data_IF_595940735646
#
_entry.id   IF_595940735646
#
_cell.length_a   1.000
_cell.length_b   1.000
_cell.length_c   1.000
_cell.angle_alpha   90.00
_cell.angle_beta   90.00
_cell.angle_gamma   90.00
#
_symmetry.space_group_name_H-M   'P 1'
#
loop_
_entity.id
_entity.type
_entity.pdbx_description
1 polymer ?
#
# COMPACT_ATOMS: atom_id res chain seq x y z
N UNK A 1 9.85 11.74 24.24
CA UNK A 1 8.96 10.85 23.36
C UNK A 1 8.67 12.14 22.10
N UNK A 2 8.89 12.21 20.74
CA UNK A 2 8.08 12.45 19.28
C UNK A 2 6.52 11.64 18.80
N UNK A 3 5.60 12.35 18.83
CA UNK A 3 4.74 11.31 18.86
C UNK A 3 4.65 11.35 17.01
N UNK A 4 4.96 9.68 17.00
CA UNK A 4 4.75 9.52 15.51
C UNK A 4 2.92 9.56 14.69
N UNK A 5 3.20 11.23 14.57
CA UNK A 5 1.64 11.70 13.85
C UNK A 5 1.82 10.86 12.50
N UNK A 6 1.77 9.85 12.46
CA UNK A 6 1.07 9.10 10.74
C UNK A 6 -0.15 10.03 10.28
N UNK A 7 0.79 11.57 9.66
CA UNK A 7 -0.52 12.02 9.06
C UNK A 7 -0.93 11.47 7.76
N UNK A 8 -2.15 10.68 8.01
CA UNK A 8 -2.79 9.90 7.51
C UNK A 8 -3.50 11.08 6.17
N UNK A 9 -2.49 11.30 5.10
CA UNK A 9 -2.86 12.46 4.40
C UNK A 9 -4.71 11.69 3.93
N UNK A 10 -5.81 12.95 4.12
CA UNK A 10 -6.76 11.89 3.79
C UNK A 10 -7.14 12.77 2.40
N UNK A 11 -6.30 13.31 2.09
CA UNK A 11 -5.93 14.09 0.22
C UNK A 11 -5.29 13.78 -0.93
N UNK A 12 -4.09 12.42 0.14
CA UNK A 12 -3.40 12.30 -0.86
C UNK A 12 -3.72 11.26 -2.33
N UNK A 13 -4.66 11.27 -3.35
CA UNK A 13 -4.63 10.53 -4.40
C UNK A 13 -4.15 8.94 -4.39
N UNK A 14 -5.12 8.05 -4.41
CA UNK A 14 -4.57 6.79 -4.60
C UNK A 14 -4.68 6.48 -6.17
N UNK A 15 -3.51 5.73 -6.47
CA UNK A 15 -3.27 5.12 -7.89
C UNK A 15 -4.31 4.08 -8.22
N UNK A 16 -4.40 3.25 -6.76
CA UNK A 16 -5.57 2.23 -7.29
C UNK A 16 -6.49 1.94 -6.10
N UNK A 17 -7.47 1.57 -5.63
CA UNK A 17 -8.55 1.18 -4.74
C UNK A 17 -9.14 -0.55 -5.13
N UNK A 18 -8.02 -1.38 -4.29
CA UNK A 18 -8.30 -2.50 -4.55
C UNK A 18 -9.08 -3.64 -3.49
N UNK A 19 -10.65 -3.88 -3.87
CA UNK A 19 -11.48 -4.56 -3.14
C UNK A 19 -10.88 -6.14 -2.49
N UNK A 20 -10.39 -6.25 -1.56
CA UNK A 20 -10.34 -7.52 -0.91
C UNK A 20 -11.62 -8.13 0.30
N UNK A 21 -11.17 -9.39 0.77
CA UNK A 21 -12.24 -9.95 1.53
C UNK A 21 -12.29 -9.11 2.52
N UNK A 22 -11.61 -8.90 3.49
CA UNK A 22 -11.37 -7.97 4.66
C UNK A 22 -11.41 -6.07 4.52
N UNK A 23 -11.24 -5.77 3.38
CA UNK A 23 -11.25 -4.61 2.97
C UNK A 23 -10.70 -3.62 1.93
N UNK A 24 -10.99 -2.51 1.44
CA UNK A 24 -10.57 -2.10 0.32
C UNK A 24 -9.46 -1.16 0.65
N UNK A 25 -8.30 -2.03 -0.11
CA UNK A 25 -7.31 -1.73 0.19
C UNK A 25 -6.78 -0.18 -1.07
N UNK A 26 -6.38 0.97 -0.17
CA UNK A 26 -6.03 2.05 -0.91
C UNK A 26 -4.28 2.25 -1.58
N UNK A 27 -3.98 2.04 -2.26
CA UNK A 27 -2.20 1.91 -2.70
C UNK A 27 -2.19 3.23 -3.35
N UNK A 28 -1.15 4.11 -2.80
CA UNK A 28 -0.32 5.07 -3.31
C UNK A 28 0.91 4.73 -3.75
N UNK A 29 1.20 4.89 -4.66
CA UNK A 29 2.41 5.14 -5.26
C UNK A 29 3.26 6.56 -5.81
N UNK A 30 4.33 6.81 -5.17
CA UNK A 30 4.99 7.91 -6.01
C UNK A 30 6.23 7.65 -6.55
N UNK A 31 5.71 8.24 -8.31
CA UNK A 31 7.36 7.88 -9.13
C UNK A 31 6.86 6.45 -9.79
N UNK A 32 8.22 5.05 -9.63
CA UNK A 32 8.42 4.13 -9.24
C UNK A 32 8.50 3.24 -7.89
N UNK A 33 8.25 3.72 -6.87
CA UNK A 33 7.79 3.21 -5.30
C UNK A 33 6.77 3.06 -5.02
N UNK A 34 6.63 1.96 -4.47
CA UNK A 34 5.37 1.49 -3.32
C UNK A 34 5.48 2.86 -2.65
N UNK A 35 4.30 3.46 -1.90
CA UNK A 35 4.65 4.96 -0.98
C UNK A 35 3.97 4.21 0.28
N UNK A 36 2.67 3.85 -0.17
CA UNK A 36 1.57 3.29 1.05
C UNK A 36 0.60 2.14 1.04
N UNK A 37 0.15 1.51 2.11
CA UNK A 37 -1.12 0.97 1.14
C UNK A 37 -1.76 1.29 3.07
N UNK A 38 -2.90 1.68 1.86
CA UNK A 38 -4.39 2.34 3.61
C UNK A 38 -5.40 1.39 3.58
N UNK A 39 -5.94 0.82 4.80
CA UNK A 39 -7.44 -0.16 4.94
C UNK A 39 -8.06 0.86 4.40
N UNK A 40 -9.24 0.84 3.72
CA UNK A 40 -9.99 2.04 3.56
C UNK A 40 -11.63 0.86 4.17
N UNK A 41 -12.61 2.00 4.27
CA UNK A 41 -14.14 1.15 4.53
C UNK A 41 -14.26 0.92 2.83
N UNK A 42 -15.32 -0.11 2.92
CA UNK A 42 -15.70 -0.72 1.85
C UNK A 42 -16.52 0.38 0.88
N UNK A 43 -17.15 1.60 2.01
CA UNK A 43 -18.00 2.35 0.65
C UNK A 43 -16.75 3.90 0.39
N UNK A 44 -15.57 3.92 0.49
CA UNK A 44 -15.02 4.69 0.05
C UNK A 44 -14.73 4.05 -1.97
N UNK A 45 -15.51 3.06 -2.54
CA UNK A 45 -15.50 2.56 -4.11
C UNK A 45 -14.46 2.30 -4.63
N UNK A 46 -14.24 1.01 -5.69
CA UNK A 46 -13.27 0.54 -6.15
C UNK A 46 -12.61 1.62 -7.00
N UNK A 47 -11.18 1.60 -7.67
CA UNK A 47 -10.35 2.45 -8.39
C UNK A 47 -9.58 1.83 -9.05
N UNK A 48 -9.80 1.78 -10.58
CA UNK A 48 -8.58 0.97 -11.36
C UNK A 48 -7.50 1.22 -11.54
N UNK A 49 -6.50 0.36 -11.54
CA UNK A 49 -5.01 1.16 -11.16
C UNK A 49 -4.83 2.28 -12.55
N UNK A 50 -4.21 3.30 -11.78
CA UNK A 50 -3.88 4.40 -12.63
C UNK A 50 -2.14 4.27 -13.24
N UNK A 51 -1.78 3.85 -12.41
CA UNK A 51 0.27 3.31 -13.34
C UNK A 51 0.46 1.78 -13.64
N UNK A 52 1.53 1.71 -13.85
CA UNK A 52 2.15 0.13 -13.83
C UNK A 52 2.11 -0.48 -12.95
N UNK A 53 2.85 1.05 -11.54
CA UNK A 53 3.29 -0.06 -10.14
C UNK A 53 2.12 -0.68 -9.55
N UNK A 54 0.91 0.38 -9.63
CA UNK A 54 0.02 0.64 -8.95
C UNK A 54 -0.87 -1.11 -9.58
N UNK A 55 -0.76 -1.47 -10.57
CA UNK A 55 -1.18 -2.21 -11.55
C UNK A 55 -0.43 -3.67 -11.13
N UNK A 56 1.10 -3.92 -10.77
CA UNK A 56 1.95 -4.76 -10.53
C UNK A 56 1.23 -4.82 -8.98
N UNK A 57 1.07 -4.07 -8.34
CA UNK A 57 0.52 -4.19 -6.89
C UNK A 57 -0.72 -4.91 -6.37
N UNK A 58 -1.76 -4.44 -7.29
CA UNK A 58 -2.97 -4.92 -7.10
C UNK A 58 -2.32 -6.50 -7.60
N UNK A 59 -2.05 -6.92 -8.38
CA UNK A 59 -1.89 -8.58 -8.88
C UNK A 59 -1.10 -9.25 -8.11
N UNK A 60 -0.38 -8.87 -7.15
CA UNK A 60 0.64 -9.63 -6.27
C UNK A 60 0.00 -9.27 -5.22
N UNK A 61 -0.84 -8.45 -5.11
CA UNK A 61 -1.83 -8.77 -3.24
C UNK A 61 -3.06 -9.42 -3.35
N UNK A 62 -3.64 -9.69 -5.07
CA UNK A 62 -4.59 -10.75 -5.57
C UNK A 62 -4.10 -11.86 -5.20
N UNK A 63 -2.64 -12.02 -6.15
CA UNK A 63 -2.24 -13.45 -6.01
C UNK A 63 -1.61 -13.88 -4.59
N UNK A 64 -1.09 -12.99 -3.66
CA UNK A 64 -1.06 -13.18 -1.79
C UNK A 64 -2.28 -13.82 -1.42
N UNK A 65 -3.53 -13.29 -1.71
CA UNK A 65 -4.16 -13.63 -1.20
C UNK A 65 -4.82 -15.04 -1.51
N UNK A 66 -4.65 -15.48 -2.78
CA UNK A 66 -4.56 -16.94 -3.42
C UNK A 66 -3.58 -18.15 -2.92
N UNK A 67 -2.50 -17.32 -2.41
CA UNK A 67 -1.75 -17.81 -1.94
C UNK A 67 -0.35 -17.32 -1.15
N UNK A 68 -0.40 -18.11 0.30
CA UNK A 68 0.26 -17.19 1.12
C UNK A 68 1.78 -17.31 1.31
N UNK A 69 2.13 -18.06 0.88
CA UNK A 69 3.58 -18.26 0.27
C UNK A 69 4.45 -17.35 -0.77
N UNK A 70 3.43 -16.67 -1.11
CA UNK A 70 3.87 -15.61 -2.45
C UNK A 70 4.46 -14.60 -2.03
N UNK A 71 5.71 -14.41 -2.65
CA UNK A 71 6.35 -13.29 -1.98
C UNK A 71 6.34 -12.10 -3.08
N UNK A 72 5.95 -10.96 -2.04
CA UNK A 72 5.86 -9.44 -2.79
C UNK A 72 7.32 -8.92 -3.87
N UNK A 73 7.38 -8.92 -5.17
CA UNK A 73 8.71 -7.85 -5.65
C UNK A 73 8.19 -6.88 -6.32
N UNK A 74 7.73 -5.91 -4.88
CA UNK A 74 7.84 -4.62 -4.92
C UNK A 74 8.91 -3.47 -4.81
N UNK A 75 9.38 -2.57 -5.59
CA UNK A 75 9.94 -1.56 -4.95
C UNK A 75 9.36 -0.87 -4.03
N UNK A 76 9.87 -0.93 -2.87
CA UNK A 76 9.19 0.21 -1.29
C UNK A 76 9.82 0.95 -1.18
N UNK A 77 9.38 2.80 -1.07
CA UNK A 77 9.82 3.24 -0.11
C UNK A 77 9.91 3.50 1.07
N UNK A 78 10.63 2.84 2.14
CA UNK A 78 10.64 2.86 3.68
C UNK A 78 10.46 4.32 4.18
N UNK A 79 9.50 4.94 3.96
CA UNK A 79 9.48 6.07 4.37
C UNK A 79 8.76 5.89 5.62
N UNK A 80 9.59 6.21 6.92
CA UNK A 80 9.76 5.83 8.75
C UNK A 80 10.95 6.78 9.33
N UNK A 81 10.61 6.38 10.33
CA UNK A 81 11.98 6.79 11.35
C UNK A 81 13.45 6.35 11.10
N UNK A 82 14.40 6.74 11.65
CA UNK A 82 15.49 5.33 11.52
C UNK A 82 15.48 3.97 12.24
N UNK A 83 14.24 4.11 13.85
CA UNK A 83 14.00 3.49 14.06
C UNK A 83 13.22 2.42 13.55
N UNK A 84 12.02 3.07 13.05
CA UNK A 84 10.84 1.99 12.53
C UNK A 84 11.99 1.35 10.77
N UNK A 85 12.62 1.96 10.35
CA UNK A 85 13.40 1.44 9.35
C UNK A 85 14.37 0.45 9.51
N UNK A 86 14.52 0.54 10.95
CA UNK A 86 15.51 -0.38 11.25
C UNK A 86 14.63 -2.12 11.79
N UNK A 87 13.97 -1.93 12.66
CA UNK A 87 12.93 -2.92 12.64
C UNK A 87 12.27 -3.66 11.36
N UNK A 88 12.01 -2.60 10.46
CA UNK A 88 10.83 -3.36 9.07
C UNK A 88 12.46 -4.37 8.32
N UNK A 89 13.19 -3.66 8.34
CA UNK A 89 14.61 -4.62 8.17
C UNK A 89 15.08 -6.03 8.72
N UNK A 90 14.43 -6.12 10.06
CA UNK A 90 14.90 -7.51 10.57
C UNK A 90 13.91 -7.72 11.02
#
# INVERSE_FOLDING_TARGET
>A
MNPVTRTRTAGAAYQAKLPTPFALLGIRTEGDVLADITLLPKSAGALAPRDRLAARACAQIERYLEDCEFRFDLPIAFQGTPFQRRVWRQ
#
